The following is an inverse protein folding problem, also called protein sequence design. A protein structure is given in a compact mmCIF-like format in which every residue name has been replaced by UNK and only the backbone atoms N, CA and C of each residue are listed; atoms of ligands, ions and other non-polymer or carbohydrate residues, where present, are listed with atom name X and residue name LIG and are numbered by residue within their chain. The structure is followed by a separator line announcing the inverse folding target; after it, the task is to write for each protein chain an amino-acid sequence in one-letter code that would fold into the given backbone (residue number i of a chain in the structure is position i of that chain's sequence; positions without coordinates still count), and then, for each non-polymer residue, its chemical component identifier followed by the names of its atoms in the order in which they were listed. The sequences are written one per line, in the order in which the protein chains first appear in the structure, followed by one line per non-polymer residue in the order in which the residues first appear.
data_IF_270007803365
#
_entry.id   IF_270007803365
#
_cell.length_a   1.000
_cell.length_b   1.000
_cell.length_c   1.000
_cell.angle_alpha   90.00
_cell.angle_beta   90.00
_cell.angle_gamma   90.00
#
_symmetry.space_group_name_H-M   'P 1'
#
loop_
_entity.id
_entity.type
_entity.pdbx_description
1 polymer ?
#
# COMPACT_ATOMS: atom_id res chain seq x y z
N UNK A 1 84.05 -28.16 36.67
CA UNK A 1 83.80 -27.09 35.76
C UNK A 1 82.05 -27.83 35.12
N UNK A 2 81.30 -26.50 35.34
CA UNK A 2 79.70 -26.95 35.28
C UNK A 2 79.72 -26.28 34.24
N UNK A 3 78.75 -27.00 33.24
CA UNK A 3 77.71 -26.75 32.26
C UNK A 3 76.45 -26.94 32.46
N UNK A 4 75.94 -26.50 33.58
CA UNK A 4 74.30 -26.22 33.72
C UNK A 4 73.73 -25.02 33.53
N UNK A 5 74.81 -24.39 33.66
CA UNK A 5 74.58 -22.66 33.13
C UNK A 5 73.93 -22.82 31.42
N UNK A 6 74.42 -23.44 30.95
CA UNK A 6 74.35 -23.56 29.48
C UNK A 6 72.94 -24.30 29.17
N UNK A 7 72.67 -25.23 29.36
CA UNK A 7 71.12 -25.79 29.85
C UNK A 7 70.17 -25.08 30.31
N UNK A 8 70.63 -24.34 31.70
CA UNK A 8 69.15 -23.49 31.75
C UNK A 8 69.01 -22.23 30.99
N UNK A 9 70.38 -21.52 30.15
CA UNK A 9 69.80 -20.90 29.52
C UNK A 9 69.65 -20.89 28.05
N UNK A 10 69.47 -22.32 27.48
CA UNK A 10 68.58 -22.53 26.58
C UNK A 10 67.21 -22.62 26.96
N UNK A 11 67.10 -22.89 27.66
CA UNK A 11 65.77 -22.75 28.85
C UNK A 11 64.59 -21.72 28.94
N UNK A 12 65.55 -21.05 29.55
CA UNK A 12 64.95 -19.77 29.39
C UNK A 12 64.73 -18.90 28.53
N UNK A 13 65.76 -18.99 27.57
CA UNK A 13 65.04 -18.27 26.17
C UNK A 13 64.24 -19.44 25.51
N UNK A 14 63.74 -20.59 25.25
CA UNK A 14 62.47 -20.73 24.65
C UNK A 14 61.42 -20.65 26.01
N UNK A 15 61.53 -20.30 26.77
CA UNK A 15 60.16 -19.98 27.45
C UNK A 15 60.30 -17.98 27.46
N UNK A 16 61.23 -17.37 26.94
CA UNK A 16 60.99 -15.88 26.81
C UNK A 16 60.46 -15.79 25.08
N UNK A 17 61.57 -16.94 24.03
CA UNK A 17 60.95 -16.33 23.38
C UNK A 17 59.35 -17.08 23.09
N UNK A 18 58.45 -17.45 23.00
CA UNK A 18 57.09 -17.51 23.24
C UNK A 18 56.93 -19.51 22.81
N UNK A 19 57.53 -19.99 23.34
CA UNK A 19 57.54 -21.54 23.82
C UNK A 19 55.99 -21.93 24.09
N UNK A 20 55.42 -22.49 22.67
CA UNK A 20 53.82 -22.22 22.74
C UNK A 20 52.80 -22.70 23.45
N UNK A 21 52.13 -22.68 24.58
CA UNK A 21 51.44 -23.42 25.35
C UNK A 21 50.42 -23.87 24.58
N UNK A 22 50.36 -25.57 24.63
CA UNK A 22 49.69 -26.48 24.38
C UNK A 22 47.99 -25.44 24.21
N UNK A 23 47.07 -25.77 23.33
CA UNK A 23 45.78 -25.02 22.93
C UNK A 23 45.25 -25.63 23.83
N UNK A 24 44.15 -24.91 24.97
CA UNK A 24 43.71 -25.57 25.44
C UNK A 24 42.59 -25.73 24.69
N UNK A 25 41.82 -26.95 24.45
CA UNK A 25 40.74 -26.71 23.64
C UNK A 25 39.32 -26.99 24.16
N UNK A 26 38.32 -26.20 23.66
CA UNK A 26 37.52 -25.56 24.34
C UNK A 26 36.38 -27.11 24.02
N UNK A 27 35.28 -27.37 25.09
CA UNK A 27 34.26 -28.51 25.14
C UNK A 27 33.39 -28.75 23.91
N UNK A 28 33.02 -29.63 23.29
CA UNK A 28 32.45 -29.84 21.98
C UNK A 28 31.18 -29.24 23.12
N UNK A 29 30.21 -28.45 22.18
CA UNK A 29 29.04 -28.42 22.38
C UNK A 29 28.11 -29.61 22.12
N UNK A 30 27.51 -30.07 22.57
CA UNK A 30 26.45 -31.05 21.96
C UNK A 30 25.35 -30.38 20.84
N UNK A 31 24.97 -31.12 19.68
CA UNK A 31 24.50 -31.04 18.45
C UNK A 31 22.74 -31.26 18.82
N UNK A 32 22.59 -30.18 18.98
CA UNK A 32 20.45 -29.33 18.81
C UNK A 32 20.50 -29.97 17.79
N UNK A 33 19.73 -31.25 17.93
CA UNK A 33 18.75 -31.88 16.88
C UNK A 33 18.13 -31.42 15.71
N UNK A 34 17.96 -31.88 14.66
CA UNK A 34 17.56 -31.07 13.21
C UNK A 34 16.30 -30.75 13.84
N UNK A 35 15.68 -29.56 13.98
CA UNK A 35 14.07 -29.40 13.88
C UNK A 35 13.29 -29.93 12.94
N UNK A 36 12.67 -30.35 12.90
CA UNK A 36 11.63 -31.27 12.02
C UNK A 36 11.30 -29.18 11.14
N UNK A 37 11.37 -29.52 9.55
CA UNK A 37 11.09 -28.61 8.75
C UNK A 37 9.78 -28.35 8.96
N UNK A 38 9.45 -26.99 9.08
CA UNK A 38 7.63 -26.94 9.38
C UNK A 38 7.24 -25.63 8.28
N UNK A 39 6.54 -26.52 7.27
CA UNK A 39 6.35 -25.13 5.81
C UNK A 39 5.21 -24.49 6.91
N UNK A 40 5.69 -23.32 6.60
CA UNK A 40 4.36 -22.49 6.99
C UNK A 40 3.19 -22.09 5.90
N UNK A 41 2.25 -22.32 5.94
CA UNK A 41 0.79 -21.99 5.00
C UNK A 41 0.38 -20.95 5.53
N UNK A 42 0.17 -19.92 4.81
CA UNK A 42 -0.79 -18.88 5.04
C UNK A 42 -2.06 -19.41 4.40
N UNK A 43 -3.06 -18.70 4.23
CA UNK A 43 -4.35 -18.97 3.62
C UNK A 43 -4.62 -17.68 2.56
N UNK A 44 -4.48 -17.60 1.49
CA UNK A 44 -4.27 -16.43 1.00
C UNK A 44 -5.75 -15.26 1.23
N UNK A 45 -5.96 -14.20 1.68
CA UNK A 45 -6.77 -14.10 1.56
C UNK A 45 -6.80 -12.74 0.53
N UNK A 46 -7.45 -12.36 -0.20
CA UNK A 46 -7.29 -11.43 -1.67
C UNK A 46 -8.29 -10.12 -1.03
N UNK A 47 -7.27 -9.29 -0.78
CA UNK A 47 -7.83 -7.97 -1.31
C UNK A 47 -9.30 -7.53 -1.18
N UNK A 48 -10.05 -6.59 -0.69
CA UNK A 48 -11.36 -6.45 -1.11
C UNK A 48 -11.50 -5.77 -2.00
N UNK A 49 -12.21 -5.80 -3.35
CA UNK A 49 -11.76 -5.50 -4.87
C UNK A 49 -12.34 -3.86 -3.87
N UNK A 50 -11.57 -2.98 -3.97
CA UNK A 50 -12.11 -1.39 -3.64
C UNK A 50 -12.32 -0.75 -4.73
N UNK A 51 -12.11 -1.14 -6.15
CA UNK A 51 -11.79 -0.59 -7.52
C UNK A 51 -13.73 -0.81 -7.68
N UNK A 52 -14.37 0.48 -8.27
CA UNK A 52 -15.43 0.43 -9.24
C UNK A 52 -14.79 0.27 -10.34
N UNK A 53 -15.31 -0.92 -11.11
CA UNK A 53 -14.49 -0.94 -12.35
C UNK A 53 -14.61 0.18 -13.40
N UNK A 54 -13.79 -0.08 -14.54
CA UNK A 54 -13.62 1.18 -15.46
C UNK A 54 -15.27 1.36 -16.35
N UNK A 55 -15.92 2.57 -15.68
CA UNK A 55 -17.27 2.52 -17.19
C UNK A 55 -16.93 2.37 -18.90
N UNK A 56 -17.40 1.67 -18.86
CA UNK A 56 -17.56 1.28 -20.64
C UNK A 56 -18.57 2.11 -21.19
N UNK A 57 -17.83 2.66 -22.17
CA UNK A 57 -18.24 4.05 -23.50
C UNK A 57 -18.69 2.95 -24.64
N UNK A 58 -19.99 3.64 -24.62
CA UNK A 58 -20.53 4.62 -24.39
C UNK A 58 -21.61 4.56 -23.38
N UNK A 59 -21.65 5.81 -22.44
CA UNK A 59 -22.82 6.26 -21.85
C UNK A 59 -23.86 6.31 -22.15
N UNK A 60 -25.27 5.42 -22.29
CA UNK A 60 -26.67 6.11 -22.90
C UNK A 60 -27.64 6.17 -21.53
N UNK A 61 -28.41 7.38 -22.11
CA UNK A 61 -29.00 7.56 -21.14
C UNK A 61 -30.43 6.76 -21.17
N UNK A 62 -31.27 6.07 -20.33
CA UNK A 62 -32.27 5.16 -21.20
C UNK A 62 -33.41 5.78 -20.96
N UNK A 63 -33.72 6.95 -20.18
CA UNK A 63 -34.87 7.57 -20.42
C UNK A 63 -34.84 9.09 -19.41
N UNK A 64 -35.12 9.85 -20.09
CA UNK A 64 -35.28 11.46 -19.86
C UNK A 64 -36.29 11.99 -18.42
N UNK A 65 -37.01 11.27 -18.21
CA UNK A 65 -37.89 11.38 -17.37
C UNK A 65 -37.03 10.90 -16.26
N UNK A 66 -36.74 9.82 -15.93
CA UNK A 66 -35.78 9.25 -14.69
C UNK A 66 -34.37 10.69 -14.52
N UNK A 67 -34.36 11.48 -14.73
CA UNK A 67 -33.86 12.63 -13.92
C UNK A 67 -34.02 13.11 -12.95
N UNK A 68 -33.63 13.52 -11.94
CA UNK A 68 -33.94 14.60 -11.06
C UNK A 68 -33.97 15.58 -10.61
N UNK A 69 -34.24 16.43 -10.59
CA UNK A 69 -34.06 17.88 -10.27
C UNK A 69 -34.04 18.52 -8.73
N UNK A 70 -33.41 19.16 -8.63
CA UNK A 70 -33.43 20.20 -7.02
C UNK A 70 -34.53 21.08 -7.35
N UNK A 71 -35.64 21.27 -6.11
CA UNK A 71 -36.35 21.88 -5.65
C UNK A 71 -36.43 23.38 -5.40
N UNK A 72 -34.90 24.07 -5.87
CA UNK A 72 -35.15 24.90 -5.70
C UNK A 72 -34.50 25.83 -6.90
N UNK A 73 -35.57 26.54 -7.64
CA UNK A 73 -35.78 27.10 -8.94
C UNK A 73 -34.47 28.56 -8.99
N UNK A 74 -33.53 28.10 -10.18
CA UNK A 74 -32.28 29.17 -10.40
C UNK A 74 -33.06 30.21 -11.35
N UNK A 75 -32.74 31.28 -11.35
CA UNK A 75 -32.91 32.20 -12.41
C UNK A 75 -32.08 32.43 -12.90
N UNK A 76 -31.89 32.62 -14.47
CA UNK A 76 -31.32 33.15 -15.14
C UNK A 76 -30.90 34.32 -15.55
N UNK A 77 -29.90 35.05 -15.55
CA UNK A 77 -29.86 36.56 -16.28
C UNK A 77 -29.13 36.18 -17.81
N UNK A 78 -29.68 36.57 -18.87
CA UNK A 78 -28.98 37.47 -19.72
C UNK A 78 -27.96 38.79 -19.46
N UNK A 79 -26.98 38.40 -20.35
CA UNK A 79 -25.67 39.53 -19.42
C UNK A 79 -26.12 40.91 -20.03
N UNK A 80 -26.73 40.78 -20.81
CA UNK A 80 -27.60 42.08 -21.55
C UNK A 80 -28.69 42.48 -20.68
N UNK A 81 -29.13 41.99 -20.00
CA UNK A 81 -30.85 41.97 -19.06
C UNK A 81 -31.95 42.11 -19.39
N UNK A 82 -32.06 41.49 -20.93
CA UNK A 82 -32.80 41.67 -21.95
C UNK A 82 -33.82 40.04 -21.59
N UNK A 83 -32.95 39.32 -21.17
CA UNK A 83 -34.27 37.55 -21.17
C UNK A 83 -33.33 37.34 -19.46
N UNK A 84 -34.62 36.72 -19.18
CA UNK A 84 -34.23 35.89 -18.00
C UNK A 84 -34.94 34.63 -18.27
N UNK A 85 -34.43 33.28 -17.56
CA UNK A 85 -35.63 32.25 -17.71
C UNK A 85 -34.92 31.42 -16.20
N UNK A 86 -36.10 30.76 -15.59
CA UNK A 86 -35.95 30.18 -14.18
C UNK A 86 -36.11 28.53 -14.35
N UNK A 87 -35.22 28.10 -14.19
CA UNK A 87 -35.27 26.68 -14.03
C UNK A 87 -34.83 25.99 -13.40
N UNK A 88 -35.57 24.59 -13.13
CA UNK A 88 -34.95 23.34 -11.89
C UNK A 88 -33.76 22.83 -12.51
N UNK A 89 -32.46 23.34 -11.58
CA UNK A 89 -31.48 22.50 -11.87
C UNK A 89 -31.30 21.45 -11.78
N UNK A 90 -30.82 20.26 -12.71
CA UNK A 90 -30.32 18.81 -12.81
C UNK A 90 -29.92 18.06 -11.54
N UNK A 91 -30.52 17.55 -10.37
CA UNK A 91 -29.87 16.59 -9.27
C UNK A 91 -29.05 15.17 -9.80
N UNK A 92 -29.94 14.59 -10.70
CA UNK A 92 -29.60 13.31 -10.93
C UNK A 92 -29.62 12.69 -12.22
N UNK A 93 -28.60 12.11 -12.57
CA UNK A 93 -28.92 11.28 -13.91
C UNK A 93 -28.39 10.31 -14.09
N UNK A 94 -29.54 9.36 -14.80
CA UNK A 94 -29.11 7.68 -14.91
C UNK A 94 -28.46 7.39 -16.04
N UNK A 95 -27.49 6.35 -16.32
CA UNK A 95 -26.86 6.47 -17.52
C UNK A 95 -26.35 4.73 -17.32
N UNK A 96 -26.31 4.51 -18.51
CA UNK A 96 -25.94 2.64 -18.40
C UNK A 96 -25.17 2.88 -19.57
N UNK A 97 -23.94 2.25 -19.04
CA UNK A 97 -22.81 1.68 -19.68
C UNK A 97 -22.62 0.77 -20.87
N UNK A 98 -21.55 0.90 -21.54
CA UNK A 98 -21.58 -0.39 -22.78
C UNK A 98 -21.83 -1.94 -22.32
N UNK A 99 -21.55 -2.01 -21.05
CA UNK A 99 -22.07 -3.50 -20.46
C UNK A 99 -23.45 -3.54 -19.71
N UNK A 100 -24.32 -2.69 -19.97
CA UNK A 100 -25.44 -2.19 -19.35
C UNK A 100 -25.16 -2.24 -17.79
N UNK A 101 -24.08 -1.44 -17.56
CA UNK A 101 -24.02 -1.28 -15.96
C UNK A 101 -24.69 -0.01 -15.66
N UNK A 102 -25.63 0.12 -14.34
CA UNK A 102 -25.65 1.57 -13.99
C UNK A 102 -24.97 2.40 -13.59
N UNK A 103 -24.84 3.49 -14.12
CA UNK A 103 -24.43 4.64 -13.62
C UNK A 103 -25.01 5.71 -13.40
N UNK A 104 -24.20 7.13 -12.40
CA UNK A 104 -25.24 7.90 -12.02
C UNK A 104 -24.19 9.13 -12.14
N UNK A 105 -24.57 10.20 -13.09
CA UNK A 105 -24.42 11.76 -12.42
C UNK A 105 -25.04 12.21 -11.11
N UNK A 106 -24.39 12.72 -10.30
CA UNK A 106 -25.13 13.58 -8.91
C UNK A 106 -24.15 14.73 -9.42
N UNK A 107 -25.12 15.62 -9.86
CA UNK A 107 -24.30 17.21 -9.03
C UNK A 107 -24.89 17.61 -8.13
N UNK A 108 -23.27 18.96 -7.87
CA UNK A 108 -23.71 19.62 -6.35
C UNK A 108 -25.24 20.62 -6.77
N UNK A 109 -26.03 20.81 -5.61
CA UNK A 109 -27.05 21.94 -5.81
C UNK A 109 -26.51 23.37 -6.08
N UNK A 110 -26.19 23.90 -7.39
CA UNK A 110 -26.07 25.38 -7.50
C UNK A 110 -26.00 26.59 -6.67
N UNK A 111 -24.96 26.98 -6.49
CA UNK A 111 -25.36 28.56 -5.68
C UNK A 111 -26.52 29.47 -6.16
N UNK A 112 -27.27 29.75 -5.16
CA UNK A 112 -28.13 31.23 -5.77
C UNK A 112 -27.29 32.11 -6.74
N UNK A 113 -28.02 32.49 -8.08
CA UNK A 113 -27.20 33.57 -9.06
C UNK A 113 -26.62 34.45 -8.33
N UNK A 114 -25.40 34.78 -8.68
CA UNK A 114 -24.89 36.19 -7.85
C UNK A 114 -25.76 37.21 -8.16
N UNK A 115 -25.83 37.75 -8.01
CA UNK A 115 -26.71 38.89 -7.67
C UNK A 115 -26.25 40.03 -8.81
#
# INVERSE_FOLDING_TARGET
MSNDSGAKLVADLAALVGGSPTPKRLPAVAIRGALADKRGRSDYQEPAATGTGSIASPLTEPAYEDRTFYNTAVTYKSTDGLWSFTVNPIREVKMVDGNETPVRFVYAQPPASPA
#
